data_IF_702675795369
#
_entry.id   IF_702675795369
#
_cell.length_a   1.000
_cell.length_b   1.000
_cell.length_c   1.000
_cell.angle_alpha   90.00
_cell.angle_beta   90.00
_cell.angle_gamma   90.00
#
_symmetry.space_group_name_H-M   'P 1'
#
loop_
_entity.id
_entity.type
_entity.pdbx_description
1 polymer ?
#
# COMPACT_ATOMS: atom_id res chain seq x y z
N UNK A 1 6.09 -11.99 -34.21
CA UNK A 1 5.55 -11.67 -32.94
C UNK A 1 5.26 -10.52 -33.67
N UNK A 2 3.07 -10.94 -33.25
CA UNK A 2 2.35 -9.11 -33.83
C UNK A 2 1.67 -9.28 -32.29
N UNK A 3 2.14 -8.10 -31.88
CA UNK A 3 1.22 -7.57 -30.81
C UNK A 3 0.35 -6.25 -30.93
N UNK A 4 -1.19 -6.62 -30.51
CA UNK A 4 -2.01 -5.36 -30.44
C UNK A 4 -2.59 -5.28 -29.17
N UNK A 5 -2.96 -4.02 -29.61
CA UNK A 5 -3.65 -3.80 -28.01
C UNK A 5 -5.10 -2.98 -28.20
N UNK A 6 -6.23 -3.56 -27.73
CA UNK A 6 -7.60 -3.92 -27.79
C UNK A 6 -8.33 -4.13 -26.76
N UNK A 7 -8.75 -2.54 -25.73
CA UNK A 7 -9.88 -2.80 -24.84
C UNK A 7 -9.02 -3.22 -23.39
N UNK A 8 -8.20 -2.73 -23.12
CA UNK A 8 -7.45 -2.93 -21.82
C UNK A 8 -6.78 -4.75 -22.10
N UNK A 9 -6.74 -5.00 -22.96
CA UNK A 9 -6.38 -6.56 -23.45
C UNK A 9 -4.59 -6.19 -24.18
N UNK A 10 -3.91 -6.65 -23.95
CA UNK A 10 -2.52 -6.84 -24.72
C UNK A 10 -2.53 -8.28 -25.49
N UNK A 11 -2.85 -8.51 -27.16
CA UNK A 11 -3.14 -9.63 -27.63
C UNK A 11 -2.04 -10.14 -28.23
N UNK A 12 -0.99 -11.26 -27.36
CA UNK A 12 0.20 -11.46 -28.27
C UNK A 12 0.39 -12.84 -29.31
N UNK A 13 0.43 -12.70 -30.66
CA UNK A 13 0.49 -13.91 -31.48
C UNK A 13 1.94 -14.49 -31.63
N UNK A 14 2.29 -15.52 -31.15
CA UNK A 14 3.17 -16.42 -30.85
C UNK A 14 3.02 -17.75 -31.93
N UNK A 15 3.77 -17.97 -33.02
CA UNK A 15 3.15 -19.57 -34.18
C UNK A 15 1.72 -19.92 -33.65
N UNK A 16 1.13 -18.89 -34.43
CA UNK A 16 -0.02 -19.07 -34.89
C UNK A 16 -1.33 -18.86 -33.15
N UNK A 17 -1.12 -19.10 -32.46
CA UNK A 17 -1.66 -19.05 -31.29
C UNK A 17 -1.72 -17.56 -30.42
N UNK A 18 -3.17 -16.91 -30.27
CA UNK A 18 -3.47 -15.71 -29.48
C UNK A 18 -3.68 -15.80 -28.19
N UNK A 19 -2.09 -15.62 -27.50
CA UNK A 19 -2.63 -15.44 -26.30
C UNK A 19 -3.50 -13.68 -25.91
N UNK A 20 -3.68 -13.81 -24.73
CA UNK A 20 -4.65 -12.51 -24.03
C UNK A 20 -4.11 -12.68 -23.21
N UNK A 21 -3.90 -11.03 -22.38
CA UNK A 21 -3.17 -10.52 -21.25
C UNK A 21 -4.27 -9.74 -20.98
N UNK A 22 -4.74 -9.87 -19.85
CA UNK A 22 -5.44 -8.28 -19.48
C UNK A 22 -4.55 -7.25 -19.13
N UNK A 23 -4.29 -6.04 -18.76
CA UNK A 23 -3.59 -4.83 -18.45
C UNK A 23 -3.46 -5.13 -17.29
N UNK A 24 -4.43 -5.04 -16.44
CA UNK A 24 -4.51 -5.28 -14.83
C UNK A 24 -3.78 -6.66 -14.59
N UNK A 25 -3.67 -7.81 -15.40
CA UNK A 25 -3.41 -8.79 -14.95
C UNK A 25 -1.46 -8.69 -15.19
N UNK A 26 -1.00 -7.76 -15.97
CA UNK A 26 -0.15 -7.88 -16.28
C UNK A 26 0.57 -6.58 -15.28
N UNK A 27 -0.11 -5.75 -14.96
CA UNK A 27 0.57 -4.86 -14.08
C UNK A 27 0.73 -5.23 -12.53
N UNK A 28 -0.58 -5.90 -12.41
CA UNK A 28 -0.44 -6.92 -10.99
C UNK A 28 0.67 -7.83 -11.06
N UNK A 29 0.98 -8.87 -11.82
CA UNK A 29 1.85 -9.49 -12.21
C UNK A 29 3.61 -8.68 -12.10
N UNK A 30 3.54 -7.64 -12.43
CA UNK A 30 4.90 -7.17 -12.81
C UNK A 30 5.69 -6.76 -11.54
N UNK A 31 6.73 -7.08 -11.74
CA UNK A 31 8.31 -6.84 -10.68
C UNK A 31 7.84 -5.83 -9.79
N UNK A 32 7.61 -4.38 -10.83
CA UNK A 32 7.48 -3.22 -9.69
C UNK A 32 6.37 -3.09 -8.85
N UNK A 33 5.40 -3.28 -8.94
CA UNK A 33 4.17 -3.64 -8.87
C UNK A 33 4.12 -4.17 -7.56
N UNK A 34 4.54 -5.47 -7.97
CA UNK A 34 4.87 -6.12 -6.28
C UNK A 34 5.84 -6.42 -5.12
N UNK A 35 6.82 -5.09 -6.08
CA UNK A 35 7.86 -4.82 -5.08
C UNK A 35 7.33 -3.35 -4.39
N UNK A 36 7.15 -2.57 -4.87
CA UNK A 36 5.77 -1.49 -4.10
C UNK A 36 4.77 -1.73 -3.22
N UNK A 37 4.55 -2.96 -3.60
CA UNK A 37 3.34 -3.01 -2.55
C UNK A 37 4.24 -4.09 -1.45
N UNK A 38 4.92 -4.55 -1.44
CA UNK A 38 5.48 -5.22 -0.53
C UNK A 38 6.51 -3.93 0.13
N UNK A 39 6.67 -2.60 -0.26
CA UNK A 39 7.21 -1.91 0.43
C UNK A 39 6.29 -1.16 1.30
N UNK A 40 5.35 -1.10 0.82
CA UNK A 40 3.94 -0.29 1.29
C UNK A 40 3.69 -1.08 2.68
N UNK A 41 3.64 -2.56 2.61
CA UNK A 41 2.99 -3.52 3.40
C UNK A 41 4.23 -3.25 4.95
N UNK A 42 5.75 -3.93 4.26
CA UNK A 42 6.35 -3.25 5.12
C UNK A 42 6.12 -2.15 6.00
N UNK A 43 6.07 -0.68 5.63
CA UNK A 43 5.76 0.65 6.33
C UNK A 43 4.40 0.13 6.74
N UNK A 44 3.51 -0.22 6.95
CA UNK A 44 2.44 -0.91 7.31
C UNK A 44 2.56 -1.36 8.79
N UNK A 45 3.46 -2.33 8.42
CA UNK A 45 3.46 -3.19 9.72
C UNK A 45 4.59 -2.56 10.63
N UNK A 46 5.57 -2.24 10.43
CA UNK A 46 6.63 -1.57 11.21
C UNK A 46 5.79 0.04 11.89
N UNK A 47 4.80 0.46 10.92
CA UNK A 47 3.96 1.98 11.38
C UNK A 47 3.16 1.09 12.95
N UNK A 48 2.33 0.15 12.41
CA UNK A 48 1.40 -0.34 13.56
C UNK A 48 2.02 -1.33 14.42
N UNK A 49 3.25 -1.88 14.40
CA UNK A 49 4.23 -1.90 15.49
C UNK A 49 4.54 -1.07 16.55
N UNK A 50 5.10 0.16 15.61
CA UNK A 50 5.63 0.93 16.67
C UNK A 50 4.68 2.03 17.13
N UNK A 51 3.24 2.24 16.73
CA UNK A 51 2.37 2.98 17.07
C UNK A 51 1.33 1.93 18.36
N UNK A 52 1.45 0.70 17.98
CA UNK A 52 1.18 -0.28 19.26
C UNK A 52 1.73 -0.68 20.27
N UNK A 53 3.18 -0.15 20.35
CA UNK A 53 4.44 -0.10 21.22
C UNK A 53 3.94 1.38 21.72
N UNK A 54 3.82 1.81 21.58
CA UNK A 54 3.86 4.03 21.90
C UNK A 54 2.09 3.83 22.65
N UNK A 55 1.35 2.72 22.47
CA UNK A 55 -0.01 3.37 22.88
C UNK A 55 0.09 2.43 24.07
N UNK A 56 0.77 1.05 24.34
CA UNK A 56 1.20 -0.04 25.18
C UNK A 56 1.83 0.80 25.61
N UNK A 57 2.82 1.34 26.00
CA UNK A 57 3.64 2.19 26.82
C UNK A 57 3.10 3.43 27.29
N UNK A 58 2.17 4.11 26.78
CA UNK A 58 0.85 5.08 27.45
C UNK A 58 0.21 4.41 28.41
N UNK A 59 -0.19 3.41 27.87
CA UNK A 59 -1.01 2.53 29.28
C UNK A 59 -0.42 2.20 30.31
N UNK A 60 1.26 1.65 30.28
CA UNK A 60 1.86 1.78 31.49
C UNK A 60 1.91 2.79 32.39
N UNK A 61 1.92 4.18 31.63
CA UNK A 61 2.08 5.47 32.25
C UNK A 61 1.34 6.22 32.99
N UNK A 62 0.28 5.74 32.18
CA UNK A 62 -1.30 6.22 32.59
C UNK A 62 -2.16 4.82 32.13
N UNK A 63 -2.72 4.42 33.23
CA UNK A 63 -3.72 3.08 32.82
C UNK A 63 -4.76 3.79 32.88
N UNK A 64 -5.34 2.96 31.86
CA UNK A 64 -6.91 3.84 31.66
C UNK A 64 -8.04 3.16 32.21
N UNK A 65 -8.45 4.36 33.32
CA UNK A 65 -9.66 4.15 33.98
C UNK A 65 -11.20 4.24 33.74
N UNK A 66 -11.52 2.94 33.51
CA UNK A 66 -12.95 3.10 33.06
C UNK A 66 -13.77 3.60 34.47
N UNK A 67 -14.41 4.16 34.33
CA UNK A 67 -15.26 4.63 35.64
C UNK A 67 -16.75 3.81 35.83
N UNK A 68 -16.56 3.33 37.02
CA UNK A 68 -17.23 2.42 37.41
C UNK A 68 -19.21 3.03 37.08
N UNK A 69 -19.91 2.71 36.54
CA UNK A 69 -21.27 3.41 36.10
C UNK A 69 -21.37 3.55 34.46
N UNK A 70 -20.28 3.66 33.75
CA UNK A 70 -20.18 3.95 32.20
C UNK A 70 -21.11 2.66 31.71
N UNK A 71 -22.03 3.17 30.82
CA UNK A 71 -22.75 2.18 30.33
C UNK A 71 -21.94 0.59 29.66
N UNK A 72 -22.45 0.05 28.86
CA UNK A 72 -21.91 -1.14 28.57
C UNK A 72 -21.39 -0.73 26.90
N UNK A 73 -22.06 0.24 25.91
CA UNK A 73 -21.90 0.82 24.88
C UNK A 73 -20.89 1.66 25.06
N UNK A 74 -20.57 2.50 25.59
CA UNK A 74 -19.72 3.71 26.24
C UNK A 74 -18.24 2.60 26.07
N UNK A 75 -18.03 1.40 27.23
CA UNK A 75 -17.14 0.95 27.81
C UNK A 75 -16.21 -0.27 26.11
N UNK A 76 -17.60 -0.66 25.31
CA UNK A 76 -17.01 -1.47 23.96
C UNK A 76 -16.28 -0.38 23.33
N UNK A 77 -16.44 0.98 22.80
CA UNK A 77 -15.95 1.72 22.20
C UNK A 77 -14.49 2.43 22.95
N UNK A 78 -14.19 2.19 23.85
CA UNK A 78 -12.51 2.80 24.41
C UNK A 78 -12.09 1.60 23.75
N UNK A 79 -12.16 0.30 24.02
CA UNK A 79 -11.90 -1.27 23.29
C UNK A 79 -11.35 -1.05 21.88
N UNK A 80 -12.60 -0.58 21.41
CA UNK A 80 -12.90 -0.33 19.77
C UNK A 80 -11.55 0.66 19.53
N UNK A 81 -11.53 1.95 19.86
CA UNK A 81 -10.53 2.64 19.97
C UNK A 81 -9.58 2.27 20.15
N UNK A 82 -8.67 1.56 20.92
CA UNK A 82 -7.60 0.82 21.34
C UNK A 82 -7.12 0.35 19.99
N UNK A 83 -8.14 -0.47 19.65
CA UNK A 83 -7.32 -1.41 18.56
C UNK A 83 -7.54 -0.54 16.94
N UNK A 84 -8.44 0.29 16.80
CA UNK A 84 -8.71 1.27 16.01
C UNK A 84 -7.82 2.36 15.23
N UNK A 85 -7.01 2.78 16.78
CA UNK A 85 -6.20 4.16 16.57
C UNK A 85 -5.24 3.77 16.24
N UNK A 86 -4.49 2.52 16.35
CA UNK A 86 -2.97 2.15 15.82
C UNK A 86 -3.36 2.09 14.31
N UNK A 87 -4.93 1.40 13.60
CA UNK A 87 -4.72 0.82 12.56
C UNK A 87 -5.35 1.70 11.84
N UNK A 88 -5.61 3.03 12.12
CA UNK A 88 -5.86 3.86 11.21
C UNK A 88 -4.58 4.67 11.10
N UNK A 89 -3.84 4.99 12.04
CA UNK A 89 -2.56 5.87 11.88
C UNK A 89 -1.67 4.98 10.71
N UNK A 90 -1.46 3.64 11.14
CA UNK A 90 -0.60 3.16 10.11
C UNK A 90 -1.14 3.00 8.62
N UNK A 91 -2.76 2.92 8.52
CA UNK A 91 -2.90 3.39 7.54
C UNK A 91 -3.04 4.38 6.83
N UNK A 92 -2.70 5.78 7.30
CA UNK A 92 -2.57 6.87 6.40
C UNK A 92 -1.51 6.60 6.38
N UNK A 93 -0.17 6.43 7.30
CA UNK A 93 1.30 6.20 6.88
C UNK A 93 1.77 5.60 5.79
N UNK A 94 0.65 4.19 5.87
CA UNK A 94 1.48 3.32 4.46
C UNK A 94 0.81 3.93 3.21
N UNK A 95 -0.68 4.57 3.23
CA UNK A 95 -0.74 5.36 2.07
C UNK A 95 -0.46 6.45 1.63
N UNK A 96 0.31 7.51 2.71
CA UNK A 96 1.05 8.36 2.45
C UNK A 96 2.69 7.93 1.49
N UNK A 97 3.07 6.59 2.15
CA UNK A 97 4.20 5.89 1.45
C UNK A 97 4.05 5.58 0.17
N UNK A 98 2.91 5.08 0.28
CA UNK A 98 2.10 4.54 -1.16
C UNK A 98 2.01 5.39 -2.61
N UNK A 99 1.59 6.87 -2.36
CA UNK A 99 1.53 7.94 -2.92
C UNK A 99 3.02 8.19 -3.46
N UNK A 100 3.81 8.51 -2.48
CA UNK A 100 5.86 8.67 -2.44
C UNK A 100 5.91 8.21 -3.26
N UNK A 101 5.79 6.62 -3.50
CA UNK A 101 6.66 5.73 -3.93
C UNK A 101 5.62 6.00 -5.62
N UNK A 102 4.69 6.39 -5.64
CA UNK A 102 4.02 6.65 -6.61
C UNK A 102 4.52 7.26 -7.78
N UNK A 103 4.49 8.77 -7.11
CA UNK A 103 5.16 9.79 -7.45
C UNK A 103 6.95 9.79 -7.84
N UNK A 104 7.09 9.54 -7.11
CA UNK A 104 8.74 9.03 -7.07
C UNK A 104 9.04 8.20 -8.42
N UNK A 105 8.27 6.80 -8.57
CA UNK A 105 8.16 6.38 -10.09
C UNK A 105 7.81 7.26 -11.06
N UNK A 106 7.25 7.91 -11.21
CA UNK A 106 6.87 8.76 -12.30
C UNK A 106 8.14 9.59 -13.05
N UNK A 107 9.01 10.58 -11.76
CA UNK A 107 10.00 11.26 -12.18
C UNK A 107 10.97 10.43 -12.23
N UNK A 108 11.45 9.77 -11.89
CA UNK A 108 12.51 8.84 -12.18
C UNK A 108 12.07 8.35 -14.04
N UNK A 109 11.17 7.54 -14.15
CA UNK A 109 11.24 7.39 -15.69
C UNK A 109 11.21 8.09 -16.61
N UNK A 110 10.84 9.65 -16.31
CA UNK A 110 10.71 10.70 -16.79
C UNK A 110 11.96 10.91 -17.20
N UNK A 111 13.18 10.98 -16.39
CA UNK A 111 14.67 11.37 -16.23
C UNK A 111 14.90 10.11 -17.23
N UNK A 112 14.98 9.07 -16.69
CA UNK A 112 15.32 8.05 -17.66
C UNK A 112 15.19 7.53 -19.00
N UNK A 113 13.95 8.41 -19.46
CA UNK A 113 13.61 8.56 -21.43
C UNK A 113 13.96 10.14 -21.75
N UNK A 114 14.36 10.61 -20.81
CA UNK A 114 15.73 12.45 -21.38
C UNK A 114 16.68 11.73 -21.54
N UNK A 115 17.21 10.90 -20.74
CA UNK A 115 18.69 10.43 -20.81
C UNK A 115 18.64 9.50 -21.90
N UNK A 116 18.09 8.34 -22.51
CA UNK A 116 17.75 7.50 -23.24
C UNK A 116 18.13 8.17 -24.82
N UNK A 117 16.98 9.92 -24.53
CA UNK A 117 16.90 10.02 -26.01
C UNK A 117 17.78 11.16 -26.41
N UNK A 118 18.74 11.61 -25.45
CA UNK A 118 20.40 12.64 -25.36
C UNK A 118 21.13 11.29 -25.36
N UNK A 119 21.02 10.53 -25.29
CA UNK A 119 22.11 9.34 -25.60
C UNK A 119 22.41 8.76 -26.87
N UNK A 120 21.07 8.34 -27.37
CA UNK A 120 20.61 7.84 -28.10
C UNK A 120 20.93 8.33 -29.96
#
# INVERSE_FOLDING_TARGET
MHWYYTEGELTLKVDGEEHRFSLQELISSSSVFKERRKKVRTVFLISLLLTGALQVYGLTLEPLVVPSGMSTFFQVQVYVALISVPLLISGIISFLAYLLLRISNKEVRTMDSILKEHLS
#
